data_IF_167015363534
#
_entry.id   IF_167015363534
#
_cell.length_a   1.000
_cell.length_b   1.000
_cell.length_c   1.000
_cell.angle_alpha   90.00
_cell.angle_beta   90.00
_cell.angle_gamma   90.00
#
_symmetry.space_group_name_H-M   'P 1'
#
loop_
_entity.id
_entity.type
_entity.pdbx_description
1 polymer ?
#
# COMPACT_ATOMS: atom_id res chain seq x y z
N UNK A 1 5.44 24.96 22.16
CA UNK A 1 5.42 24.04 20.60
C UNK A 1 6.68 23.39 20.14
N UNK A 2 7.78 24.18 19.45
CA UNK A 2 9.11 23.37 19.21
C UNK A 2 9.71 22.38 20.08
N UNK A 3 9.69 22.04 20.81
CA UNK A 3 10.22 21.05 21.97
C UNK A 3 9.39 19.03 21.66
N UNK A 4 7.51 19.86 21.37
CA UNK A 4 6.98 18.35 21.10
C UNK A 4 7.23 17.26 19.81
N UNK A 5 7.33 18.89 18.33
CA UNK A 5 7.99 18.59 17.51
C UNK A 5 9.36 17.70 17.27
N UNK A 6 9.75 18.12 18.11
CA UNK A 6 12.03 17.63 17.86
C UNK A 6 11.79 16.53 18.51
N UNK A 7 11.13 16.42 19.74
CA UNK A 7 10.67 15.19 20.67
C UNK A 7 10.28 13.93 19.90
N UNK A 8 9.57 14.36 19.14
CA UNK A 8 8.67 13.71 18.07
C UNK A 8 9.54 12.52 16.98
N UNK A 9 10.23 14.16 16.64
CA UNK A 9 11.41 13.90 15.43
C UNK A 9 12.22 12.53 15.86
N UNK A 10 12.77 12.91 16.97
CA UNK A 10 13.74 12.26 17.62
C UNK A 10 13.28 10.59 17.88
N UNK A 11 12.43 10.76 18.14
CA UNK A 11 11.37 9.21 18.78
C UNK A 11 11.17 8.54 17.33
N UNK A 12 10.67 9.45 16.42
CA UNK A 12 11.18 8.59 15.27
C UNK A 12 12.07 8.46 14.33
N UNK A 13 13.10 8.92 14.67
CA UNK A 13 13.84 8.57 14.24
C UNK A 13 14.59 7.42 14.90
N UNK A 14 14.39 7.13 16.41
CA UNK A 14 14.92 5.98 17.27
C UNK A 14 13.89 4.65 16.68
N UNK A 15 13.31 5.12 15.97
CA UNK A 15 11.98 3.34 15.79
C UNK A 15 12.44 3.76 14.45
N UNK A 16 13.34 4.03 13.51
CA UNK A 16 13.59 4.00 12.30
C UNK A 16 14.84 4.10 12.16
N UNK A 17 15.72 4.27 13.13
CA UNK A 17 17.15 3.50 13.39
C UNK A 17 16.98 1.92 13.29
N UNK A 18 16.64 1.64 11.68
CA UNK A 18 16.77 0.38 11.34
C UNK A 18 17.96 -0.02 12.26
N UNK A 19 17.38 -1.42 13.32
CA UNK A 19 18.32 -1.96 14.28
C UNK A 19 19.45 -2.24 12.81
N UNK A 20 20.83 -1.91 13.19
CA UNK A 20 21.50 -2.18 12.45
C UNK A 20 21.12 -3.59 11.87
N UNK A 21 21.08 -4.20 10.49
CA UNK A 21 20.37 -5.29 10.43
C UNK A 21 21.23 -6.39 10.71
N UNK A 22 21.47 -6.59 11.95
CA UNK A 22 22.19 -8.04 12.25
C UNK A 22 22.81 -8.73 11.70
N UNK A 23 24.06 -8.69 10.99
CA UNK A 23 24.46 -10.24 10.71
C UNK A 23 24.00 -11.46 10.52
N UNK A 24 24.04 -11.80 11.49
CA UNK A 24 23.70 -12.57 12.62
C UNK A 24 22.26 -13.68 12.03
N UNK A 25 21.65 -13.32 11.35
CA UNK A 25 20.64 -13.79 10.25
C UNK A 25 20.18 -13.30 9.36
N UNK A 26 21.33 -13.92 8.58
CA UNK A 26 21.36 -13.12 6.90
C UNK A 26 20.35 -14.28 5.78
N UNK A 27 19.08 -13.25 6.22
CA UNK A 27 17.94 -13.35 4.61
C UNK A 27 18.04 -12.90 4.19
N UNK A 28 18.21 -13.03 2.66
CA UNK A 28 18.85 -12.11 1.90
C UNK A 28 17.35 -11.76 1.04
N UNK A 29 17.58 -10.63 -0.04
CA UNK A 29 16.33 -9.88 -0.51
C UNK A 29 14.62 -9.86 0.09
N UNK A 30 15.13 -9.18 1.16
CA UNK A 30 13.91 -8.99 1.95
C UNK A 30 13.64 -7.30 1.83
N UNK A 31 14.26 -6.30 0.66
CA UNK A 31 13.71 -5.12 0.81
C UNK A 31 12.27 -4.83 0.19
N UNK A 32 11.56 -6.02 -0.66
CA UNK A 32 9.77 -5.79 -0.54
C UNK A 32 9.28 -5.59 0.56
N UNK A 33 9.84 -6.62 1.41
CA UNK A 33 8.90 -7.02 2.63
C UNK A 33 9.65 -5.15 3.73
N UNK A 34 10.40 -5.48 3.46
CA UNK A 34 10.95 -4.20 4.46
C UNK A 34 10.18 -2.88 4.27
N UNK A 35 9.83 -2.81 2.79
CA UNK A 35 9.27 -1.56 2.13
C UNK A 35 7.74 -1.85 2.88
N UNK A 36 7.16 -2.34 2.79
CA UNK A 36 5.85 -3.03 3.07
C UNK A 36 5.42 -3.00 4.92
N UNK A 37 6.58 -3.66 5.43
CA UNK A 37 6.64 -3.33 7.05
C UNK A 37 7.21 -2.42 7.26
N UNK A 38 7.45 -1.17 6.77
CA UNK A 38 7.60 0.30 7.05
C UNK A 38 6.62 0.82 6.90
N UNK A 39 5.63 0.44 6.02
CA UNK A 39 4.58 1.20 5.63
C UNK A 39 3.45 0.92 6.69
N UNK A 40 3.58 -0.32 7.17
CA UNK A 40 2.78 -0.69 8.41
C UNK A 40 3.41 0.11 9.73
N UNK A 41 4.51 0.41 9.70
CA UNK A 41 4.64 1.11 11.00
C UNK A 41 4.72 2.69 10.80
N UNK A 42 4.49 3.27 9.46
CA UNK A 42 4.49 4.18 9.46
C UNK A 42 3.04 4.62 9.35
N UNK A 43 1.93 3.78 9.29
CA UNK A 43 0.43 3.82 9.62
C UNK A 43 0.26 3.75 11.48
N UNK A 44 0.92 2.59 12.00
CA UNK A 44 0.49 3.00 13.01
C UNK A 44 1.01 4.00 13.88
N UNK A 45 1.75 4.32 13.42
CA UNK A 45 2.59 5.81 13.90
C UNK A 45 1.93 7.16 13.81
N UNK A 46 1.15 7.03 12.46
CA UNK A 46 0.83 8.08 12.34
C UNK A 46 -0.70 8.16 13.25
N UNK A 47 -1.67 6.82 13.38
CA UNK A 47 -2.45 6.64 14.20
C UNK A 47 -2.19 5.42 14.87
N UNK A 48 -1.99 6.17 16.46
CA UNK A 48 -1.55 5.09 17.61
C UNK A 48 -2.65 3.51 17.46
N UNK A 49 -3.74 3.58 16.58
CA UNK A 49 -4.51 2.46 16.92
C UNK A 49 -4.65 2.27 15.63
N UNK A 50 -3.79 1.90 14.88
CA UNK A 50 -4.00 1.34 13.17
C UNK A 50 -4.36 0.11 13.35
N UNK A 51 -3.48 -0.74 13.99
CA UNK A 51 -3.56 -2.16 13.90
C UNK A 51 -4.99 -2.65 14.71
N UNK A 52 -5.79 -1.95 15.37
CA UNK A 52 -6.90 -1.96 15.79
C UNK A 52 -8.24 -2.53 14.36
N UNK A 53 -7.64 -1.35 13.17
CA UNK A 53 -8.56 -1.57 12.17
C UNK A 53 -7.82 -3.29 11.12
N UNK A 54 -7.20 -3.74 11.72
CA UNK A 54 -6.63 -4.98 11.02
C UNK A 54 -7.52 -6.16 11.77
N UNK A 55 -8.35 -6.09 11.37
CA UNK A 55 -9.72 -7.03 11.50
C UNK A 55 -9.90 -8.26 11.03
N UNK A 56 -9.43 -8.43 9.68
CA UNK A 56 -8.94 -9.93 9.51
C UNK A 56 -8.78 -11.23 10.29
N UNK A 57 -9.15 -11.99 9.49
CA UNK A 57 -8.58 -13.37 10.53
C UNK A 57 -7.66 -14.67 9.76
N UNK A 58 -7.08 -14.04 8.77
CA UNK A 58 -6.20 -14.64 7.74
C UNK A 58 -4.50 -14.99 8.59
N UNK A 59 -3.90 -15.32 7.86
CA UNK A 59 -2.51 -15.70 8.91
C UNK A 59 -1.85 -14.39 8.26
N UNK A 60 -2.48 -13.48 6.78
CA UNK A 60 -1.58 -12.21 6.53
C UNK A 60 -1.99 -11.20 7.69
N UNK A 61 -3.17 -11.19 7.75
CA UNK A 61 -4.04 -9.82 8.99
C UNK A 61 -3.05 -10.21 10.22
N UNK A 62 -3.15 -11.44 10.68
CA UNK A 62 -2.90 -11.84 11.86
C UNK A 62 -1.33 -11.47 12.15
N UNK A 63 -0.42 -11.77 11.29
CA UNK A 63 0.80 -11.62 11.17
C UNK A 63 1.63 -10.25 10.98
N UNK A 64 0.83 -9.53 10.54
CA UNK A 64 0.65 -7.60 10.55
C UNK A 64 0.54 -6.95 11.59
N UNK A 65 -0.65 -7.93 12.32
CA UNK A 65 -0.81 -7.02 13.66
C UNK A 65 -0.34 -7.35 14.66
N UNK A 66 -0.09 -8.53 14.67
CA UNK A 66 1.48 -8.83 15.37
C UNK A 66 2.60 -8.66 15.56
N UNK A 67 3.06 -7.97 14.09
CA UNK A 67 4.13 -7.44 14.05
C UNK A 67 4.01 -6.18 14.54
N UNK A 68 2.83 -5.55 14.96
CA UNK A 68 2.50 -3.73 15.34
C UNK A 68 2.04 -3.75 16.55
N UNK A 69 1.48 -5.09 17.42
CA UNK A 69 1.27 -4.96 18.35
C UNK A 69 2.47 -5.65 19.82
N UNK A 70 3.66 -6.50 19.06
CA UNK A 70 4.52 -7.15 19.58
C UNK A 70 5.44 -6.20 20.05
N UNK A 71 6.03 -6.71 21.23
CA UNK A 71 7.13 -6.22 22.37
C UNK A 71 8.37 -7.00 21.29
N UNK A 72 9.56 -6.09 21.75
CA UNK A 72 10.86 -6.52 21.53
C UNK A 72 11.37 -5.97 19.66
N UNK A 73 12.64 -6.04 19.35
CA UNK A 73 13.09 -5.99 18.10
C UNK A 73 12.34 -6.00 16.88
N UNK A 74 12.43 -4.77 16.19
CA UNK A 74 11.62 -4.94 15.09
C UNK A 74 12.23 -6.23 13.91
N UNK A 75 13.57 -6.28 13.73
CA UNK A 75 14.04 -7.79 13.33
C UNK A 75 13.51 -9.02 13.27
N UNK A 76 13.20 -9.35 15.23
CA UNK A 76 12.70 -10.48 15.26
C UNK A 76 11.23 -10.65 15.05
N UNK A 77 10.44 -9.64 14.70
CA UNK A 77 8.58 -9.14 14.09
C UNK A 77 9.63 -9.58 12.41
N UNK A 78 10.13 -9.14 12.21
CA UNK A 78 10.06 -9.11 10.89
C UNK A 78 10.23 -10.78 10.18
N UNK A 79 10.89 -11.76 10.98
CA UNK A 79 11.46 -12.60 11.06
C UNK A 79 10.15 -13.62 11.44
N UNK A 80 9.05 -13.12 12.34
CA UNK A 80 8.33 -14.36 12.57
C UNK A 80 7.15 -13.63 11.32
N UNK A 81 6.94 -12.52 10.62
CA UNK A 81 6.19 -12.68 9.35
C UNK A 81 6.51 -13.36 8.27
N UNK A 82 8.09 -13.22 8.20
CA UNK A 82 8.69 -13.93 6.71
C UNK A 82 8.36 -15.55 6.99
N UNK A 83 9.04 -15.94 8.41
CA UNK A 83 8.38 -17.59 8.53
C UNK A 83 6.80 -18.09 8.64
N UNK A 84 5.72 -16.94 8.38
CA UNK A 84 4.86 -17.37 8.54
C UNK A 84 3.87 -17.43 7.12
N UNK A 85 5.20 -16.84 5.87
CA UNK A 85 4.24 -16.52 4.65
C UNK A 85 5.15 -17.16 3.90
N UNK A 86 6.74 -17.36 4.10
CA UNK A 86 7.35 -17.62 2.72
C UNK A 86 8.38 -18.70 3.20
N UNK A 87 7.88 -19.77 2.21
CA UNK A 87 8.63 -21.41 2.49
C UNK A 87 10.04 -21.13 2.18
N UNK A 88 10.83 -22.32 3.20
CA UNK A 88 12.25 -22.36 2.49
C UNK A 88 12.56 -23.19 1.39
N UNK A 89 13.62 -23.02 0.37
CA UNK A 89 14.07 -23.80 -0.49
C UNK A 89 14.93 -25.20 -0.39
N UNK A 90 15.44 -25.89 -1.49
CA UNK A 90 15.94 -26.54 -0.97
C UNK A 90 17.53 -26.53 -0.13
N UNK A 91 17.57 -25.33 -0.25
CA UNK A 91 19.42 -24.93 0.71
C UNK A 91 18.74 -24.51 1.64
N UNK A 92 17.64 -24.54 2.82
CA UNK A 92 16.75 -23.95 3.64
C UNK A 92 16.56 -22.16 4.09
N UNK A 93 16.66 -21.75 2.80
CA UNK A 93 17.44 -20.27 2.35
C UNK A 93 15.09 -19.90 2.52
N UNK A 94 14.53 -18.79 2.60
CA UNK A 94 13.21 -18.27 2.29
C UNK A 94 13.58 -17.94 1.07
N UNK A 95 12.48 -18.61 0.21
CA UNK A 95 11.80 -18.12 -0.97
C UNK A 95 11.51 -16.89 -1.01
N UNK A 96 12.15 -15.80 -1.24
CA UNK A 96 11.47 -14.55 -1.41
C UNK A 96 12.38 -14.08 -2.84
N UNK A 97 12.02 -14.85 -3.60
CA UNK A 97 11.59 -14.12 -5.21
C UNK A 97 10.63 -13.73 -5.67
N UNK A 98 10.36 -12.69 -6.44
CA UNK A 98 8.89 -12.12 -6.95
C UNK A 98 9.45 -10.99 -7.31
N UNK A 99 8.07 -10.56 -7.69
CA UNK A 99 7.24 -9.00 -7.41
C UNK A 99 6.48 -8.79 -6.02
N UNK A 100 6.46 -7.19 -6.12
CA UNK A 100 5.38 -6.79 -4.84
C UNK A 100 3.71 -7.73 -5.12
N UNK A 101 3.37 -8.39 -6.18
CA UNK A 101 2.51 -8.71 -5.85
C UNK A 101 2.12 -10.04 -5.80
N UNK A 102 3.58 -11.23 -5.92
CA UNK A 102 4.00 -12.54 -5.37
C UNK A 102 4.10 -12.34 -3.55
N UNK A 103 5.25 -11.59 -3.28
CA UNK A 103 5.23 -11.19 -2.38
C UNK A 103 4.78 -10.63 -1.33
N UNK A 104 3.78 -9.75 -1.41
CA UNK A 104 2.71 -9.30 -0.61
C UNK A 104 1.81 -9.34 -1.00
N UNK A 105 1.12 -9.06 -2.05
CA UNK A 105 -0.48 -8.44 -2.85
C UNK A 105 -0.92 -9.80 -2.48
N UNK A 106 -0.16 -10.96 -3.37
CA UNK A 106 -1.01 -12.14 -3.37
C UNK A 106 -1.34 -12.93 -1.75
N UNK A 107 -0.40 -12.71 -1.53
CA UNK A 107 -0.43 -13.27 0.39
C UNK A 107 -1.50 -12.38 1.39
N UNK A 108 -1.91 -10.91 0.62
CA UNK A 108 -3.15 -10.30 1.58
C UNK A 108 -4.15 -10.48 0.59
N UNK A 109 -4.42 -11.09 -0.04
CA UNK A 109 -5.68 -11.49 -0.82
C UNK A 109 -6.79 -11.02 0.14
N UNK A 110 -7.32 -11.36 1.28
CA UNK A 110 -8.26 -11.09 2.33
C UNK A 110 -8.43 -9.91 2.75
N UNK A 111 -7.27 -9.14 3.12
CA UNK A 111 -7.14 -7.92 3.75
C UNK A 111 -7.24 -6.25 2.80
N UNK A 112 -6.81 -7.00 1.11
CA UNK A 112 -7.38 -6.17 0.11
C UNK A 112 -8.72 -6.35 -0.87
N UNK A 113 -9.61 -7.63 -0.74
CA UNK A 113 -10.82 -7.62 -1.12
C UNK A 113 -11.38 -6.47 -1.20
N UNK A 114 -11.91 -5.96 -2.65
CA UNK A 114 -13.02 -5.00 -3.03
C UNK A 114 -13.81 -6.01 -4.02
N UNK A 115 -15.20 -5.53 -3.92
CA UNK A 115 -16.41 -6.19 -4.50
C UNK A 115 -16.90 -4.43 -5.17
N UNK A 116 -16.98 -4.80 -7.06
CA UNK A 116 -17.83 -3.77 -7.55
C UNK A 116 -18.47 -4.85 -8.16
N UNK A 117 -19.69 -4.01 -8.08
CA UNK A 117 -21.40 -4.30 -8.42
C UNK A 117 -21.45 -3.14 -9.69
N UNK A 118 -22.29 -3.53 -10.43
CA UNK A 118 -22.61 -2.70 -12.10
C UNK A 118 -24.30 -3.56 -12.70
N UNK A 119 -24.83 -2.51 -12.55
CA UNK A 119 -26.19 -2.45 -12.72
C UNK A 119 -26.54 -1.66 -13.77
N UNK A 120 -27.14 -2.22 -15.20
CA UNK A 120 -27.66 -2.01 -16.30
C UNK A 120 -29.21 -0.94 -15.66
N UNK A 121 -28.88 -0.15 -15.94
CA UNK A 121 -29.82 0.81 -15.80
C UNK A 121 -31.40 0.57 -16.51
N UNK A 122 -31.39 -0.38 -17.80
CA UNK A 122 -32.49 -0.42 -18.45
C UNK A 122 -33.38 -1.51 -18.48
N UNK A 123 -32.85 -2.69 -18.15
CA UNK A 123 -33.04 -3.90 -17.48
C UNK A 123 -33.00 -4.09 -16.08
N UNK A 124 -32.57 -3.91 -15.51
CA UNK A 124 -31.77 -3.89 -13.96
C UNK A 124 -31.10 -4.85 -13.85
N UNK A 125 -30.68 -5.67 -14.55
CA UNK A 125 -29.85 -6.71 -14.32
C UNK A 125 -28.77 -6.24 -13.64
N UNK A 126 -28.08 -7.33 -12.51
CA UNK A 126 -26.88 -6.74 -11.77
C UNK A 126 -25.57 -7.81 -12.14
N UNK A 127 -24.22 -7.49 -11.93
CA UNK A 127 -23.25 -8.23 -11.66
C UNK A 127 -21.99 -7.85 -10.86
N UNK A 128 -21.95 -8.62 -9.86
CA UNK A 128 -20.89 -8.39 -8.74
C UNK A 128 -19.33 -9.11 -9.54
N UNK A 129 -18.37 -8.96 -9.11
CA UNK A 129 -17.34 -9.24 -9.19
C UNK A 129 -16.24 -8.60 -7.73
N UNK A 130 -15.70 -10.14 -7.45
CA UNK A 130 -14.40 -9.50 -6.21
C UNK A 130 -13.02 -9.69 -7.23
N UNK A 131 -12.53 -8.87 -6.38
CA UNK A 131 -10.79 -8.40 -6.71
C UNK A 131 -10.11 -8.05 -5.75
N UNK A 132 -8.38 -8.76 -5.87
CA UNK A 132 -7.90 -8.21 -4.39
C UNK A 132 -7.05 -7.17 -4.73
N UNK A 133 -6.56 -6.72 -6.55
CA UNK A 133 -6.28 -5.38 -6.58
C UNK A 133 -6.30 -4.95 -7.41
N UNK A 134 -6.28 -3.35 -7.75
CA UNK A 134 -6.07 -2.54 -8.34
C UNK A 134 -4.70 -2.70 -9.56
N UNK A 135 -5.01 -2.36 -10.54
CA UNK A 135 -3.61 -2.72 -11.64
C UNK A 135 -3.97 -1.12 -12.42
N UNK A 136 -3.44 -0.42 -12.93
CA UNK A 136 -3.78 0.65 -14.05
C UNK A 136 -3.01 0.45 -15.57
N UNK A 137 -4.01 0.37 -16.55
CA UNK A 137 -3.69 0.29 -17.67
C UNK A 137 -2.30 0.82 -18.32
N UNK A 138 -1.89 0.30 -19.29
CA UNK A 138 -0.91 1.34 -20.05
C UNK A 138 -1.33 2.50 -21.20
N UNK A 139 -2.57 2.52 -21.08
CA UNK A 139 -3.26 3.35 -22.01
C UNK A 139 -4.04 4.91 -21.20
N UNK A 140 -3.39 4.22 -20.08
CA UNK A 140 -3.54 6.00 -18.73
C UNK A 140 -2.48 7.02 -18.64
N UNK A 141 -1.74 6.23 -18.82
CA UNK A 141 -0.16 7.50 -18.99
C UNK A 141 -0.25 8.85 -18.32
N UNK A 142 -1.38 9.77 -18.74
CA UNK A 142 -2.03 11.11 -18.33
C UNK A 142 -2.75 11.49 -17.31
N UNK A 143 -2.87 10.39 -16.92
CA UNK A 143 -4.62 10.85 -15.24
C UNK A 143 -4.29 9.50 -14.31
N UNK A 144 -3.71 9.71 -13.51
CA UNK A 144 -3.21 8.98 -12.26
C UNK A 144 -4.63 8.69 -11.24
N UNK A 145 -5.26 9.55 -10.45
CA UNK A 145 -6.04 9.39 -9.86
C UNK A 145 -7.35 8.79 -10.73
N UNK A 146 -7.88 9.37 -11.40
CA UNK A 146 -9.08 9.15 -12.66
C UNK A 146 -8.79 7.72 -13.15
N UNK A 147 -7.47 7.71 -13.86
CA UNK A 147 -6.95 6.16 -14.68
C UNK A 147 -7.42 4.78 -13.32
N UNK A 148 -6.58 4.93 -12.19
CA UNK A 148 -6.65 4.17 -11.22
C UNK A 148 -8.11 3.41 -11.23
N UNK A 149 -9.48 4.06 -10.78
CA UNK A 149 -10.35 4.30 -10.83
C UNK A 149 -10.98 3.42 -12.03
N UNK A 150 -11.01 4.31 -13.42
CA UNK A 150 -11.19 3.86 -14.51
C UNK A 150 -10.68 2.81 -15.06
N UNK A 151 -9.96 2.14 -14.69
CA UNK A 151 -9.12 1.07 -15.39
C UNK A 151 -9.91 0.09 -14.68
N UNK A 152 -9.87 0.02 -13.46
CA UNK A 152 -10.86 -1.23 -12.06
C UNK A 152 -12.16 -1.16 -12.99
N UNK A 153 -13.03 -0.25 -13.03
CA UNK A 153 -13.84 -0.10 -13.93
C UNK A 153 -14.77 -0.61 -15.00
N UNK A 154 -13.39 -0.18 -16.21
CA UNK A 154 -13.78 -0.26 -17.37
C UNK A 154 -13.34 -1.88 -17.73
N UNK A 155 -12.43 -2.16 -17.32
CA UNK A 155 -12.30 -4.47 -17.35
C UNK A 155 -13.53 -4.94 -17.15
N UNK A 156 -14.46 -4.13 -15.98
CA UNK A 156 -15.47 -4.87 -15.89
C UNK A 156 -16.68 -4.63 -16.41
N UNK A 157 -17.17 -3.18 -17.24
CA UNK A 157 -17.68 -2.93 -17.86
C UNK A 157 -17.77 -3.93 -19.32
N UNK A 158 -16.17 -4.63 -19.76
CA UNK A 158 -16.22 -5.23 -20.56
C UNK A 158 -16.33 -7.04 -19.86
N UNK A 159 -16.98 -7.45 -19.01
CA UNK A 159 -17.06 -8.36 -18.91
C UNK A 159 -18.65 -9.02 -19.07
N UNK A 160 -19.46 -7.93 -19.27
CA UNK A 160 -20.92 -7.54 -19.35
C UNK A 160 -21.92 -6.55 -20.30
N UNK A 161 -21.81 -7.19 -21.05
CA UNK A 161 -22.28 -6.79 -21.92
C UNK A 161 -24.31 -7.08 -22.12
N UNK A 162 -24.84 -5.98 -22.05
CA UNK A 162 -26.06 -6.39 -21.55
C UNK A 162 -26.82 -7.17 -22.99
N UNK A 163 -27.31 -8.31 -22.98
CA UNK A 163 -28.11 -8.76 -24.44
C UNK A 163 -28.28 -7.63 -25.60
N UNK A 164 -27.83 -8.09 -26.30
CA UNK A 164 -27.95 -7.01 -27.67
C UNK A 164 -29.16 -6.26 -27.60
N UNK A 165 -30.38 -6.44 -27.19
CA UNK A 165 -31.26 -5.40 -26.99
C UNK A 165 -30.95 -4.16 -26.11
N UNK A 166 -30.02 -3.79 -25.27
CA UNK A 166 -29.56 -3.07 -24.95
C UNK A 166 -28.44 -2.05 -25.40
N UNK A 167 -27.90 -2.37 -26.30
CA UNK A 167 -26.79 -1.91 -26.72
C UNK A 167 -26.53 -0.13 -26.71
N UNK A 168 -27.09 0.27 -26.05
CA UNK A 168 -26.99 1.96 -25.08
C UNK A 168 -27.59 2.32 -24.00
N UNK A 169 -27.39 1.23 -23.30
CA UNK A 169 -27.81 1.18 -22.07
C UNK A 169 -26.57 1.63 -21.02
N UNK A 170 -26.63 2.79 -20.53
CA UNK A 170 -25.82 2.88 -19.09
C UNK A 170 -26.32 2.52 -18.04
N UNK A 171 -24.59 1.94 -17.18
CA UNK A 171 -24.72 1.30 -16.41
C UNK A 171 -24.24 2.17 -14.80
N UNK A 172 -25.25 2.31 -14.13
CA UNK A 172 -24.66 2.54 -12.85
C UNK A 172 -23.70 1.63 -12.23
N UNK A 173 -22.01 2.27 -11.46
CA UNK A 173 -21.48 1.18 -11.11
C UNK A 173 -21.24 1.56 -9.66
N UNK A 174 -21.09 0.64 -8.38
CA UNK A 174 -20.56 0.79 -7.55
C UNK A 174 -19.62 -0.05 -6.66
N UNK A 175 -18.95 0.49 -5.74
CA UNK A 175 -17.48 -0.31 -5.06
C UNK A 175 -17.95 -0.04 -3.98
N UNK A 176 -17.62 -1.39 -3.68
CA UNK A 176 -17.62 -1.69 -1.60
C UNK A 176 -16.75 -2.44 -1.43
N UNK A 177 -16.05 -2.23 -0.51
CA UNK A 177 -14.98 -2.74 0.45
C UNK A 177 -16.11 -3.80 1.24
N UNK A 178 -15.27 -5.19 1.58
CA UNK A 178 -15.31 -5.54 3.21
C UNK A 178 -14.87 -4.84 4.14
N UNK A 179 -15.33 -5.55 5.28
CA UNK A 179 -15.15 -4.72 6.44
C UNK A 179 -14.03 -5.06 7.11
N UNK A 180 -13.58 -5.95 6.52
CA UNK A 180 -11.79 -7.10 6.97
C UNK A 180 -11.25 -6.28 5.77
N UNK A 181 -11.52 -5.68 4.63
CA UNK A 181 -10.59 -4.40 3.83
C UNK A 181 -10.31 -3.90 4.55
N UNK A 182 -8.27 -3.46 4.82
CA UNK A 182 -7.90 -2.45 5.82
C UNK A 182 -6.81 -1.75 4.90
N UNK A 183 -6.46 -2.32 3.59
CA UNK A 183 -5.51 -2.02 2.99
C UNK A 183 -6.12 -2.07 1.39
N UNK A 184 -5.78 -0.93 0.05
CA UNK A 184 -5.96 -0.65 -0.82
C UNK A 184 -5.39 -0.69 -1.54
N UNK A 185 -4.16 -1.58 -2.07
CA UNK A 185 -3.20 -1.79 -3.29
C UNK A 185 -3.28 -1.21 -4.40
N UNK A 186 -2.58 -0.35 -5.18
CA UNK A 186 -2.92 -0.09 -6.73
C UNK A 186 -1.54 -0.23 -7.01
N UNK A 187 -1.50 -1.20 -8.12
CA UNK A 187 -0.26 -1.59 -8.76
C UNK A 187 -0.24 -0.95 -9.66
N UNK A 188 1.03 -0.21 -10.08
CA UNK A 188 1.75 0.90 -10.88
C UNK A 188 2.55 0.25 -11.99
N UNK A 189 3.02 -0.77 -11.64
CA UNK A 189 3.82 -1.55 -12.08
C UNK A 189 3.89 -1.83 -13.61
N UNK A 190 2.58 -1.94 -14.26
CA UNK A 190 2.64 -2.35 -15.87
C UNK A 190 2.80 -0.87 -16.51
N UNK A 191 2.41 0.42 -15.94
CA UNK A 191 2.91 1.51 -16.33
C UNK A 191 4.50 2.72 -15.98
N UNK A 192 5.09 1.74 -15.26
CA UNK A 192 6.35 1.96 -14.77
C UNK A 192 6.18 3.55 -14.24
N UNK A 193 5.43 4.08 -14.06
CA UNK A 193 5.30 5.70 -13.63
C UNK A 193 6.77 6.25 -12.74
N UNK A 194 7.11 7.55 -13.21
CA UNK A 194 8.52 7.65 -12.51
C UNK A 194 8.45 7.91 -10.66
N UNK A 195 9.53 8.01 -10.19
CA UNK A 195 9.18 8.48 -8.80
C UNK A 195 8.97 10.22 -8.74
N UNK A 196 9.45 10.92 -10.02
CA UNK A 196 8.96 12.50 -9.50
C UNK A 196 7.28 12.81 -9.61
N UNK A 197 6.21 11.27 -9.75
CA UNK A 197 5.35 11.24 -10.16
C UNK A 197 4.34 10.66 -8.62
N UNK A 198 5.09 10.91 -7.51
CA UNK A 198 4.65 10.95 -6.57
C UNK A 198 3.74 11.91 -5.54
N UNK A 199 4.10 13.13 -6.06
CA UNK A 199 3.50 13.99 -5.49
C UNK A 199 1.63 13.93 -6.20
N UNK A 200 2.05 13.45 -7.18
CA UNK A 200 0.82 13.41 -8.14
C UNK A 200 -0.24 12.21 -7.42
N UNK A 201 -0.29 11.69 -6.47
CA UNK A 201 -0.70 10.48 -6.29
C UNK A 201 -1.80 11.18 -5.10
N UNK A 202 -2.98 10.60 -5.29
CA UNK A 202 -3.89 11.28 -4.33
C UNK A 202 -3.69 11.17 -3.09
N UNK A 203 -3.69 11.85 -1.86
CA UNK A 203 -3.48 11.72 -0.64
C UNK A 203 -4.20 10.71 0.13
N UNK A 204 -5.93 10.93 -0.37
CA UNK A 204 -6.82 9.73 0.29
C UNK A 204 -7.98 9.40 -1.01
N UNK A 205 -8.58 8.33 -0.73
CA UNK A 205 -9.70 7.74 -1.55
C UNK A 205 -11.07 7.15 -0.78
N UNK A 206 -12.10 7.44 -1.24
CA UNK A 206 -13.03 7.07 -0.87
C UNK A 206 -14.09 6.04 -1.51
N UNK A 207 -14.57 4.71 -1.34
CA UNK A 207 -14.90 3.51 -1.65
C UNK A 207 -16.50 3.38 -0.77
N UNK A 208 -17.58 3.79 -0.90
CA UNK A 208 -18.64 4.00 -0.23
C UNK A 208 -18.35 4.96 1.23
N UNK A 209 -18.61 4.40 2.42
CA UNK A 209 -18.64 5.54 3.51
C UNK A 209 -17.20 4.76 4.28
N UNK A 210 -15.91 3.92 4.01
CA UNK A 210 -14.70 3.49 3.92
C UNK A 210 -13.58 4.63 3.13
N UNK A 211 -12.53 5.23 4.19
CA UNK A 211 -11.56 5.82 3.30
C UNK A 211 -10.27 4.91 3.67
N UNK A 212 -9.31 5.65 2.64
CA UNK A 212 -8.08 5.40 2.71
C UNK A 212 -7.15 6.07 2.40
N UNK A 213 -6.23 6.31 3.06
CA UNK A 213 -4.76 7.03 2.91
C UNK A 213 -4.07 6.57 2.32
N UNK A 214 -2.99 7.19 1.47
CA UNK A 214 -1.87 7.00 0.94
C UNK A 214 -1.05 7.09 2.28
N UNK A 215 -0.71 5.47 2.25
CA UNK A 215 0.41 5.65 3.75
C UNK A 215 1.83 5.21 3.21
N UNK A 216 1.90 4.48 2.12
CA UNK A 216 3.41 4.25 2.05
C UNK A 216 3.67 4.11 -0.18
N UNK A 217 4.61 3.63 -0.37
CA UNK A 217 4.70 3.62 -2.23
C UNK A 217 6.32 3.09 -2.08
N UNK A 218 5.62 1.78 -2.46
CA UNK A 218 7.03 0.65 -3.10
C UNK A 218 7.52 1.79 -4.19
N UNK A 219 8.90 1.76 -4.45
CA UNK A 219 9.69 1.97 -5.41
C UNK A 219 10.87 0.96 -5.95
N UNK A 220 11.29 0.95 -6.86
CA UNK A 220 12.07 -0.03 -7.55
C UNK A 220 12.90 0.25 -8.50
N UNK A 221 14.54 0.31 -8.47
CA UNK A 221 15.98 1.14 -8.86
C UNK A 221 16.93 -0.15 -9.30
N UNK A 222 17.65 -0.66 -9.40
CA UNK A 222 18.65 -1.55 -9.41
C UNK A 222 18.55 -2.99 -8.56
N UNK A 223 17.49 -3.43 -8.67
CA UNK A 223 17.66 -4.35 -7.78
C UNK A 223 16.96 -4.44 -6.60
N UNK A 224 16.75 -2.71 -6.16
CA UNK A 224 16.51 -2.68 -4.85
C UNK A 224 15.06 -2.16 -4.49
N UNK A 225 14.14 -2.80 -3.83
CA UNK A 225 13.28 -1.85 -3.10
C UNK A 225 13.35 -0.92 -2.17
N UNK A 226 12.85 -0.10 -2.49
CA UNK A 226 12.83 1.27 -1.22
C UNK A 226 11.31 1.37 -1.10
N UNK A 227 11.04 2.25 -0.29
CA UNK A 227 9.67 3.31 0.22
C UNK A 227 9.58 4.48 0.47
N UNK A 228 8.47 5.32 -0.32
CA UNK A 228 8.19 6.80 0.35
C UNK A 228 7.11 6.71 1.23
N UNK A 229 6.90 6.86 2.51
CA UNK A 229 6.05 6.89 3.45
C UNK A 229 5.25 7.97 3.74
N UNK A 230 3.97 8.42 3.82
CA UNK A 230 3.36 9.76 4.18
C UNK A 230 2.85 9.35 5.26
N UNK A 231 3.50 10.15 7.26
CA UNK A 231 3.29 11.04 7.84
C UNK A 231 2.44 12.12 7.88
N UNK A 232 0.97 12.65 8.20
CA UNK A 232 0.74 13.15 8.43
C UNK A 232 0.72 14.31 6.86
N UNK A 233 1.70 14.80 7.64
CA UNK A 233 1.81 16.64 6.45
C UNK A 233 3.59 16.12 5.77
N UNK A 234 4.01 15.39 6.63
CA UNK A 234 5.71 15.09 6.35
C UNK A 234 5.56 13.68 5.00
N UNK A 235 7.26 13.67 4.63
CA UNK A 235 7.05 12.32 3.58
C UNK A 235 8.91 11.93 4.24
N UNK A 236 8.73 10.07 4.14
CA UNK A 236 9.55 9.49 4.77
C UNK A 236 10.09 8.88 2.92
N UNK A 237 11.45 8.94 3.08
CA UNK A 237 12.14 8.07 2.65
C UNK A 237 13.12 6.54 2.96
N UNK A 238 12.60 6.27 2.95
CA UNK A 238 13.00 4.62 3.35
C UNK A 238 13.89 4.14 2.58
N UNK A 239 15.38 3.62 2.74
CA UNK A 239 16.19 2.89 1.44
C UNK A 239 16.71 1.59 2.42
N UNK A 240 16.33 1.32 3.65
CA UNK A 240 16.79 -0.28 4.11
C UNK A 240 17.93 -0.55 4.29
N UNK A 241 18.77 0.33 2.99
CA UNK A 241 20.34 -0.25 2.96
C UNK A 241 21.33 0.82 3.17
N UNK A 242 21.04 2.12 2.72
CA UNK A 242 21.68 3.24 2.87
C UNK A 242 21.75 4.00 4.57
N UNK A 243 22.65 4.84 4.61
CA UNK A 243 22.95 5.47 6.25
C UNK A 243 22.28 6.73 5.73
N UNK A 244 21.96 7.75 6.40
CA UNK A 244 20.45 7.13 7.16
C UNK A 244 19.62 6.75 6.26
N UNK A 245 19.13 5.15 6.90
CA UNK A 245 17.61 4.68 6.60
C UNK A 245 16.94 5.08 5.83
N UNK A 246 16.71 6.33 7.10
CA UNK A 246 15.20 6.60 7.08
C UNK A 246 15.79 8.18 6.30
N UNK A 247 14.84 9.08 5.31
CA UNK A 247 15.37 10.43 5.27
C UNK A 247 14.04 11.30 5.44
N UNK A 248 14.30 12.49 6.23
CA UNK A 248 12.26 12.70 6.38
C UNK A 248 12.95 14.00 5.00
N UNK A 249 11.70 14.25 4.53
CA UNK A 249 11.10 15.51 3.26
C UNK A 249 10.09 15.94 3.74
N UNK A 250 9.96 17.48 4.05
CA UNK A 250 8.81 18.37 4.36
C UNK A 250 7.96 18.63 2.68
N UNK A 251 8.83 18.32 1.83
CA UNK A 251 8.08 18.60 0.19
C UNK A 251 8.56 17.54 -0.29
N UNK A 252 8.03 16.54 -0.89
CA UNK A 252 8.31 15.63 -2.16
C UNK A 252 8.92 15.89 -3.09
N UNK A 253 8.78 17.20 -3.71
CA UNK A 253 9.49 17.49 -4.80
C UNK A 253 11.10 17.82 -4.49
N UNK A 254 11.12 17.73 -3.24
CA UNK A 254 12.88 17.68 -2.66
C UNK A 254 13.12 15.95 -2.48
N UNK A 255 12.37 15.16 -2.54
CA UNK A 255 13.02 14.00 -3.39
C UNK A 255 14.08 13.40 -3.73
N UNK A 256 14.76 13.10 -3.16
CA UNK A 256 16.02 12.56 -3.64
C UNK A 256 16.24 11.25 -4.07
N UNK A 257 15.65 10.45 -5.50
CA UNK A 257 16.37 9.07 -5.87
C UNK A 257 16.20 8.87 -7.16
N UNK A 258 17.09 7.83 -7.57
CA UNK A 258 17.90 7.25 -8.77
C UNK A 258 16.89 8.15 -9.54
N UNK A 259 16.90 8.48 -11.32
CA UNK A 259 16.14 9.00 -11.85
C UNK A 259 15.34 7.37 -12.32
N UNK A 260 16.48 6.22 -12.58
CA UNK A 260 15.62 5.17 -13.25
C UNK A 260 14.87 4.84 -12.34
N UNK A 261 14.36 4.79 -10.75
CA UNK A 261 13.46 4.72 -9.63
C UNK A 261 12.24 4.88 -10.47
N UNK A 262 11.26 3.73 -10.38
CA UNK A 262 9.93 3.30 -11.11
C UNK A 262 8.64 3.37 -9.55
N UNK A 263 7.78 3.89 -9.69
CA UNK A 263 6.64 3.32 -8.66
C UNK A 263 6.60 2.35 -8.61
N UNK A 264 5.70 1.01 -7.95
CA UNK A 264 5.86 -0.20 -8.33
C UNK A 264 4.26 -0.78 -7.58
N UNK A 265 4.28 0.10 -6.26
CA UNK A 265 3.08 0.10 -5.75
C UNK A 265 2.50 0.82 -4.40
N UNK A 266 1.21 2.01 -4.75
CA UNK A 266 1.20 2.84 -3.88
C UNK A 266 -0.17 2.07 -2.75
N UNK A 267 0.40 1.65 -1.31
CA UNK A 267 -0.52 1.47 -0.27
C UNK A 267 -1.74 2.55 -0.09
N UNK A 268 -3.04 2.35 -0.26
CA UNK A 268 -3.94 3.21 0.64
C UNK A 268 -4.45 2.67 1.85
N UNK A 269 -3.91 2.84 3.08
CA UNK A 269 -4.44 1.87 4.29
C UNK A 269 -5.51 3.16 5.30
N UNK A 270 -6.96 1.80 5.55
CA UNK A 270 -8.26 2.05 6.23
C UNK A 270 -7.54 3.33 7.22
N UNK A 271 -8.89 4.24 7.11
CA UNK A 271 -8.85 5.06 8.23
C UNK A 271 -10.09 5.13 9.13
N UNK A 272 -10.06 5.42 10.15
CA UNK A 272 -11.35 5.71 11.25
C UNK A 272 -12.20 6.40 10.36
N UNK A 273 -13.77 6.40 11.09
CA UNK A 273 -14.71 7.60 10.71
C UNK A 273 -14.36 8.28 11.43
N UNK A 274 -14.06 10.05 11.37
CA UNK A 274 -13.80 10.69 12.16
C UNK A 274 -12.10 10.83 12.29
N UNK A 275 -11.45 10.14 11.65
CA UNK A 275 -10.16 10.51 11.63
C UNK A 275 -10.26 12.01 10.25
N UNK A 276 -10.90 13.29 10.18
CA UNK A 276 -10.63 14.32 9.04
C UNK A 276 -9.36 14.50 8.64
N UNK A 277 -9.59 14.99 7.38
CA UNK A 277 -7.92 15.52 7.10
C UNK A 277 -7.92 16.38 7.79
N UNK A 278 -6.90 16.34 8.60
CA UNK A 278 -6.65 17.92 9.44
C UNK A 278 -6.77 18.97 8.48
N UNK A 279 -6.95 20.38 8.52
CA UNK A 279 -6.74 21.43 7.50
C UNK A 279 -5.12 20.98 7.15
N UNK A 280 -4.09 20.55 7.42
CA UNK A 280 -2.98 19.85 7.09
C UNK A 280 -2.89 19.14 6.04
N UNK A 281 -4.13 19.06 5.25
CA UNK A 281 -4.33 17.95 3.98
C UNK A 281 -4.90 18.61 2.64
N UNK A 282 -5.54 19.94 3.34
CA UNK A 282 -6.13 20.51 2.04
C UNK A 282 -4.90 21.70 1.47
N UNK A 283 -3.79 21.80 1.41
CA UNK A 283 -3.01 22.40 0.79
C UNK A 283 -1.87 21.96 0.30
#
# INVERSE_FOLDING_TARGET
MAGRQLRSRLVKRAMFEVPVWSDELKVYNTCIVDSFLATLLCAQWTDGRFSSLLVGTDAFTKTCKKFLDDEGNVEARKMDFIKAHYAKNGDGEFNLEGDEIAMILDKAKKAIEYSLSTRCQTCGKEAKSRKNYLYVSSDCEKRLPSAMLHAALTRMGKSHRCPSTCEKSNHFMELEVDDTTWMLPIDLSPIRPKASLIGDLPVMFEVGDVSFRLTGISLFADAHYTAVLRDGKDWLYYNGIAEPPLKVYTDIKKLKVDPSTNIKVAYYLRVRPNDEPSDIDAQ
#
